data_IF_557485488494
#
_entry.id   IF_557485488494
#
_cell.length_a   1.000
_cell.length_b   1.000
_cell.length_c   1.000
_cell.angle_alpha   90.00
_cell.angle_beta   90.00
_cell.angle_gamma   90.00
#
_symmetry.space_group_name_H-M   'P 1'
#
loop_
_entity.id
_entity.type
_entity.pdbx_description
1 polymer ?
#
# COMPACT_ATOMS: atom_id res chain seq x y z
N UNK A 1 -23.48 -10.07 -10.30
CA UNK A 1 -22.80 -11.20 -11.02
C UNK A 1 -22.28 -10.46 -11.90
N UNK A 2 -21.27 -11.42 -12.19
CA UNK A 2 -19.81 -11.46 -13.02
C UNK A 2 -20.40 -11.23 -14.55
N UNK A 3 -20.24 -10.81 -14.93
CA UNK A 3 -21.02 -9.99 -16.63
C UNK A 3 -19.68 -10.72 -16.95
N UNK A 4 -18.46 -11.17 -16.89
CA UNK A 4 -17.17 -11.33 -17.35
C UNK A 4 -17.28 -12.24 -17.93
N UNK A 5 -16.71 -12.66 -19.31
CA UNK A 5 -16.26 -14.15 -19.92
C UNK A 5 -15.03 -14.27 -18.87
N UNK A 6 -14.37 -15.97 -19.31
CA UNK A 6 -13.59 -16.37 -18.21
C UNK A 6 -12.55 -15.26 -19.10
N UNK A 7 -12.32 -15.34 -20.44
CA UNK A 7 -10.66 -14.69 -21.01
C UNK A 7 -11.15 -12.81 -20.66
N UNK A 8 -11.94 -12.29 -20.59
CA UNK A 8 -11.92 -10.89 -20.07
C UNK A 8 -11.61 -11.05 -18.82
N UNK A 9 -11.72 -11.51 -17.84
CA UNK A 9 -11.60 -11.81 -16.59
C UNK A 9 -10.02 -11.96 -16.23
N UNK A 10 -9.31 -13.07 -17.36
CA UNK A 10 -8.08 -13.50 -17.05
C UNK A 10 -7.25 -11.82 -17.72
N UNK A 11 -7.93 -11.20 -18.53
CA UNK A 11 -7.22 -9.99 -19.30
C UNK A 11 -7.25 -8.71 -18.33
N UNK A 12 -8.53 -8.73 -17.09
CA UNK A 12 -8.42 -8.10 -16.20
C UNK A 12 -7.63 -8.46 -15.14
N UNK A 13 -7.60 -9.66 -15.01
CA UNK A 13 -6.88 -9.95 -13.66
C UNK A 13 -4.82 -9.35 -13.74
N UNK A 14 -5.02 -9.39 -15.50
CA UNK A 14 -3.50 -9.21 -15.98
C UNK A 14 -2.91 -7.77 -15.76
N UNK A 15 -4.08 -7.41 -15.98
CA UNK A 15 -4.14 -5.59 -15.97
C UNK A 15 -3.77 -4.94 -14.17
N UNK A 16 -3.83 -6.02 -13.34
CA UNK A 16 -3.57 -5.51 -12.33
C UNK A 16 -2.37 -5.71 -11.83
N UNK A 17 -1.50 -4.31 -11.71
CA UNK A 17 -0.46 -4.89 -11.77
C UNK A 17 -0.19 -4.58 -10.00
N UNK A 18 1.15 -5.40 -9.05
CA UNK A 18 1.41 -5.26 -8.36
C UNK A 18 2.73 -4.11 -7.48
N UNK A 19 2.51 -3.31 -8.50
CA UNK A 19 3.48 -2.40 -8.60
C UNK A 19 3.26 -1.53 -9.66
N UNK A 20 3.69 0.02 -9.59
CA UNK A 20 3.59 1.34 -10.40
C UNK A 20 1.86 1.06 -10.82
N UNK A 21 1.30 0.91 -9.43
CA UNK A 21 -0.03 1.49 -9.87
C UNK A 21 -0.69 2.95 -9.78
N UNK A 22 -1.35 2.97 -10.00
CA UNK A 22 -1.61 4.54 -10.45
C UNK A 22 -2.00 5.47 -9.34
N UNK A 23 -2.67 4.77 -8.37
CA UNK A 23 -2.28 5.54 -6.67
C UNK A 23 -0.77 5.75 -6.19
N UNK A 24 0.18 4.53 -6.66
CA UNK A 24 1.56 4.60 -6.55
C UNK A 24 2.37 5.83 -7.43
N UNK A 25 1.88 5.96 -8.31
CA UNK A 25 2.09 6.89 -9.27
C UNK A 25 2.29 8.53 -8.81
N UNK A 26 -0.25 8.24 -8.39
CA UNK A 26 -0.04 9.88 -7.84
C UNK A 26 0.75 9.99 -6.52
N UNK A 27 0.92 9.39 -5.48
CA UNK A 27 1.59 9.11 -4.75
C UNK A 27 2.91 10.15 -4.52
N UNK A 28 4.02 9.37 -5.33
CA UNK A 28 5.27 9.51 -5.71
C UNK A 28 5.32 10.77 -6.26
N UNK A 29 4.60 11.07 -7.46
CA UNK A 29 4.18 12.70 -8.11
C UNK A 29 4.23 13.35 -7.07
N UNK A 30 3.40 13.33 -6.27
CA UNK A 30 3.38 14.63 -5.43
C UNK A 30 4.20 14.79 -4.31
N UNK A 31 4.94 13.86 -3.67
CA UNK A 31 5.92 13.62 -2.74
C UNK A 31 7.23 14.16 -3.63
N UNK A 32 7.58 13.43 -4.72
CA UNK A 32 8.29 14.79 -5.40
C UNK A 32 8.38 16.23 -5.46
N UNK A 33 6.98 16.48 -5.66
CA UNK A 33 6.93 17.98 -5.72
C UNK A 33 7.16 18.86 -4.98
N UNK A 34 6.87 18.25 -3.70
CA UNK A 34 7.43 18.59 -2.26
C UNK A 34 8.60 18.64 -1.79
N UNK A 35 9.09 17.82 -2.81
CA UNK A 35 10.89 17.82 -2.29
C UNK A 35 11.08 16.53 -1.61
N UNK A 36 10.50 15.66 -1.54
CA UNK A 36 10.80 14.62 -0.95
C UNK A 36 11.18 13.71 -2.19
N UNK A 37 12.29 13.10 -1.33
CA UNK A 37 12.85 12.08 -2.15
C UNK A 37 12.90 10.94 -1.69
N UNK A 38 12.57 9.85 -2.72
CA UNK A 38 12.40 7.93 -2.03
C UNK A 38 13.33 6.87 -3.18
N UNK A 39 12.86 6.39 -2.31
CA UNK A 39 13.02 4.94 -3.99
C UNK A 39 12.00 3.80 -3.94
N UNK A 40 11.78 3.82 -5.26
CA UNK A 40 10.46 3.10 -5.15
C UNK A 40 10.77 1.91 -5.75
N UNK A 41 9.48 0.89 -5.14
CA UNK A 41 9.62 -0.85 -5.68
C UNK A 41 11.12 -1.46 -4.88
N UNK A 42 11.58 -0.40 -3.99
CA UNK A 42 12.70 -1.14 -2.59
C UNK A 42 12.78 -2.71 -2.50
N UNK A 43 13.64 -3.26 -2.61
CA UNK A 43 14.05 -5.11 -2.45
C UNK A 43 14.15 -5.00 -1.49
N UNK A 44 15.14 -4.00 -0.44
CA UNK A 44 15.89 -4.26 0.31
C UNK A 44 15.16 -4.58 1.66
N UNK A 45 14.28 -4.29 1.86
CA UNK A 45 13.20 -4.40 3.30
C UNK A 45 11.92 -5.50 2.54
N UNK A 46 11.61 -5.98 4.13
CA UNK A 46 10.56 -6.96 4.18
C UNK A 46 9.30 -6.53 3.38
N UNK A 47 8.64 -7.39 2.52
CA UNK A 47 7.26 -7.02 2.40
C UNK A 47 7.40 -5.89 1.23
N UNK A 48 8.20 -5.60 1.03
CA UNK A 48 8.61 -4.73 -0.87
C UNK A 48 7.65 -3.30 -0.50
N UNK A 49 8.41 -2.66 0.30
CA UNK A 49 7.31 -1.27 0.63
C UNK A 49 7.78 -0.43 -1.25
N UNK A 50 6.84 -0.10 -1.15
CA UNK A 50 6.04 1.17 -2.53
C UNK A 50 7.23 2.05 -2.74
N UNK A 51 7.23 2.73 -1.50
CA UNK A 51 8.36 3.16 -1.79
C UNK A 51 9.34 3.81 -0.37
N UNK A 52 10.44 3.96 -0.42
CA UNK A 52 11.22 4.51 0.72
C UNK A 52 12.04 5.35 1.06
N UNK A 53 12.03 5.85 2.32
CA UNK A 53 13.01 7.02 2.62
C UNK A 53 14.14 6.46 3.42
N UNK A 54 15.37 6.09 2.96
CA UNK A 54 15.81 5.25 3.42
C UNK A 54 17.11 6.15 4.25
N UNK A 55 17.11 7.57 3.81
CA UNK A 55 18.18 8.72 4.92
C UNK A 55 17.26 8.21 6.26
N UNK A 56 16.37 8.27 6.04
CA UNK A 56 14.55 8.37 7.39
C UNK A 56 14.46 6.88 7.93
N UNK A 57 15.12 5.61 7.15
CA UNK A 57 14.03 4.89 7.70
C UNK A 57 12.54 4.61 7.96
N UNK A 58 12.00 5.59 6.42
CA UNK A 58 10.08 5.54 6.40
C UNK A 58 10.50 4.35 5.26
N UNK A 59 9.17 3.45 5.38
CA UNK A 59 8.19 2.84 4.45
C UNK A 59 6.91 3.26 4.44
N UNK A 60 6.71 3.22 3.41
CA UNK A 60 5.31 4.01 2.41
C UNK A 60 4.92 2.64 1.66
N UNK A 61 3.71 2.01 2.07
CA UNK A 61 2.82 1.03 0.97
C UNK A 61 1.25 2.05 0.92
N UNK A 62 1.22 1.46 -0.42
CA UNK A 62 -0.10 2.14 -0.98
C UNK A 62 -0.68 0.75 -1.26
N UNK A 63 -1.86 0.89 0.04
CA UNK A 63 -2.72 -0.46 -0.32
C UNK A 63 -4.11 -0.55 -0.60
N UNK A 64 -4.07 -1.37 -1.90
CA UNK A 64 -5.07 -1.74 -2.79
C UNK A 64 -6.66 -2.22 -1.50
N UNK A 65 -7.62 -1.22 -1.33
CA UNK A 65 -8.97 -1.41 -0.42
C UNK A 65 -9.33 -3.17 -0.61
N UNK A 66 -9.28 -3.87 -1.86
CA UNK A 66 -9.55 -5.04 -2.25
C UNK A 66 -8.56 -5.94 -1.46
N UNK A 67 -7.40 -6.04 -2.24
CA UNK A 67 -6.54 -6.86 -1.66
C UNK A 67 -6.16 -6.97 -0.13
N UNK A 68 -5.92 -6.08 0.55
CA UNK A 68 -5.68 -5.97 1.43
C UNK A 68 -7.11 -5.51 2.67
N UNK A 69 -7.77 -6.32 2.31
CA UNK A 69 -8.90 -6.04 3.20
C UNK A 69 -9.70 -4.86 3.75
N UNK A 70 -9.63 -3.84 3.12
CA UNK A 70 -10.23 -2.63 4.01
C UNK A 70 -11.65 -2.74 4.40
N UNK A 71 -11.91 -2.56 5.21
CA UNK A 71 -13.46 -2.31 5.92
C UNK A 71 -13.81 -4.27 5.94
N UNK A 72 -12.95 -5.40 6.35
CA UNK A 72 -13.63 -6.77 5.49
C UNK A 72 -14.73 -7.07 6.37
N UNK A 73 -14.74 -6.76 7.81
CA UNK A 73 -15.70 -7.38 8.57
C UNK A 73 -17.25 -7.00 7.79
N UNK A 74 -17.10 -5.69 6.78
CA UNK A 74 -18.11 -5.21 6.56
C UNK A 74 -18.57 -5.99 4.95
N UNK A 75 -16.89 -6.18 3.98
CA UNK A 75 -17.14 -6.51 2.81
C UNK A 75 -16.93 -7.56 2.56
N UNK A 76 -16.64 -8.44 3.54
CA UNK A 76 -16.52 -9.72 3.45
C UNK A 76 -17.51 -10.56 2.78
N UNK A 77 -18.31 -10.18 3.38
CA UNK A 77 -19.81 -10.79 2.55
C UNK A 77 -20.56 -10.46 1.56
N UNK A 78 -20.13 -9.21 1.27
CA UNK A 78 -20.21 -8.77 -0.71
C UNK A 78 -19.38 -9.81 -1.84
N UNK A 79 -18.39 -10.25 -1.29
CA UNK A 79 -17.86 -11.36 -1.75
C UNK A 79 -19.16 -12.24 -2.42
N UNK A 80 -19.53 -12.11 -3.63
CA UNK A 80 -20.55 -13.43 -3.79
C UNK A 80 -20.49 -14.81 -5.33
N UNK A 81 -18.90 -14.46 -5.25
CA UNK A 81 -18.18 -15.85 -6.13
C UNK A 81 -16.88 -15.87 -6.04
N UNK A 82 -16.28 -17.07 -5.80
CA UNK A 82 -15.34 -18.17 -5.37
C UNK A 82 -14.91 -17.30 -4.09
N UNK A 83 -15.81 -17.33 -2.98
CA UNK A 83 -15.38 -17.02 -1.30
C UNK A 83 -14.43 -18.05 -1.36
N UNK A 84 -14.23 -19.23 -1.70
CA UNK A 84 -13.32 -20.24 -1.19
C UNK A 84 -12.03 -20.15 -1.49
N UNK A 85 -12.01 -19.33 -2.65
CA UNK A 85 -10.60 -18.57 -3.10
C UNK A 85 -10.22 -17.26 -2.48
N UNK A 86 -11.33 -15.95 -2.79
CA UNK A 86 -11.14 -14.58 -2.47
C UNK A 86 -10.55 -14.20 -0.29
N UNK A 87 -11.71 -15.23 0.14
CA UNK A 87 -11.37 -15.35 1.56
C UNK A 87 -10.45 -15.34 2.37
N UNK A 88 -9.80 -16.79 1.86
CA UNK A 88 -8.71 -16.78 2.50
C UNK A 88 -7.39 -16.17 1.92
N UNK A 89 -7.60 -15.87 0.86
CA UNK A 89 -5.98 -15.25 0.03
C UNK A 89 -6.67 -13.34 1.03
N UNK A 90 -7.18 -12.75 1.27
CA UNK A 90 -7.11 -11.62 1.65
C UNK A 90 -6.95 -11.41 2.90
N UNK A 91 -7.30 -12.89 3.97
CA UNK A 91 -7.06 -12.66 5.36
C UNK A 91 -6.04 -12.89 5.10
N UNK A 92 -5.27 -13.88 4.43
CA UNK A 92 -3.97 -14.20 4.62
C UNK A 92 -2.93 -12.55 4.42
N UNK A 93 -3.61 -11.66 3.09
CA UNK A 93 -2.91 -10.81 3.09
C UNK A 93 -2.73 -9.92 4.21
N UNK A 94 -3.76 -9.71 4.62
CA UNK A 94 -3.78 -9.10 5.59
C UNK A 94 -3.20 -9.16 7.09
N UNK A 95 -2.90 -10.38 7.33
CA UNK A 95 -2.07 -11.40 8.34
C UNK A 95 -0.78 -10.90 7.83
N UNK A 96 -0.10 -10.97 6.75
CA UNK A 96 1.02 -10.95 5.93
C UNK A 96 1.13 -9.18 6.23
N UNK A 97 0.81 -8.56 6.11
CA UNK A 97 0.52 -6.95 6.29
C UNK A 97 1.11 -6.43 7.72
N UNK A 98 0.54 -7.02 8.48
CA UNK A 98 0.29 -6.99 9.81
C UNK A 98 2.37 -7.49 10.71
N UNK A 99 2.16 -8.79 10.00
CA UNK A 99 3.55 -9.10 10.50
C UNK A 99 4.56 -8.17 9.95
N UNK A 100 4.64 -7.99 8.55
CA UNK A 100 5.87 -7.17 7.85
C UNK A 100 5.75 -5.84 8.61
N UNK A 101 4.76 -5.15 8.80
CA UNK A 101 4.55 -4.11 9.69
C UNK A 101 5.21 -3.99 11.16
N UNK A 102 4.98 -4.87 11.95
CA UNK A 102 5.26 -4.93 13.09
C UNK A 102 6.85 -5.44 12.84
N UNK A 103 7.44 -6.26 12.00
CA UNK A 103 8.63 -6.61 11.51
C UNK A 103 9.48 -5.29 11.33
N UNK A 104 8.99 -4.14 10.14
CA UNK A 104 10.04 -3.45 10.01
C UNK A 104 10.16 -2.05 11.19
N UNK A 105 8.75 -1.94 11.76
CA UNK A 105 8.76 -1.69 13.37
C UNK A 105 9.49 -1.83 14.60
N UNK A 106 9.85 -3.11 14.74
CA UNK A 106 11.31 -3.69 15.29
C UNK A 106 12.41 -3.44 14.75
N UNK A 107 12.68 -3.25 13.47
CA UNK A 107 13.67 -2.85 13.00
C UNK A 107 13.87 -1.19 13.09
N UNK A 108 13.25 -0.46 13.84
CA UNK A 108 13.30 0.96 13.55
C UNK A 108 12.86 1.71 12.30
N UNK A 109 11.84 1.32 11.71
CA UNK A 109 11.75 1.93 10.80
C UNK A 109 10.04 2.66 11.24
N UNK A 110 9.99 3.62 10.37
CA UNK A 110 8.48 4.15 10.22
C UNK A 110 7.59 3.73 8.93
N UNK A 111 6.60 2.95 9.77
CA UNK A 111 6.06 2.42 8.49
C UNK A 111 4.47 3.15 8.36
N UNK A 112 4.32 3.85 6.98
CA UNK A 112 2.85 4.65 6.69
C UNK A 112 2.23 3.36 5.37
N UNK A 113 0.96 3.36 5.70
CA UNK A 113 0.08 2.53 5.16
C UNK A 113 -0.84 3.90 5.04
N UNK A 114 -1.50 3.75 3.36
CA UNK A 114 -1.96 4.24 2.86
C UNK A 114 -3.13 3.49 2.20
N UNK A 115 -4.68 3.32 2.56
CA UNK A 115 -5.52 2.94 1.67
C UNK A 115 -5.48 3.46 0.44
N UNK A 116 -6.34 2.72 -0.87
CA UNK A 116 -6.43 3.30 -2.35
C UNK A 116 -7.19 4.64 -2.07
N UNK A 117 -8.65 4.62 -1.45
CA UNK A 117 -9.36 5.35 -1.22
C UNK A 117 -8.64 6.74 -0.53
N UNK A 118 -8.24 6.50 0.03
CA UNK A 118 -7.16 7.87 0.98
C UNK A 118 -6.41 8.73 -0.13
N UNK A 119 -5.73 7.80 -0.92
CA UNK A 119 -5.00 8.19 -1.63
C UNK A 119 -5.86 9.08 -3.02
N UNK A 120 -6.64 8.47 -3.48
CA UNK A 120 -7.49 9.21 -4.41
C UNK A 120 -7.96 10.43 -3.93
N UNK A 121 -8.85 10.55 -2.80
CA UNK A 121 -9.69 11.69 -2.04
C UNK A 121 -8.56 12.26 -1.35
N UNK A 122 -7.69 12.17 -0.81
CA UNK A 122 -7.20 12.71 0.44
C UNK A 122 -5.78 12.73 0.41
N UNK A 123 -5.38 12.99 -1.31
CA UNK A 123 -3.65 12.84 -1.80
C UNK A 123 -2.55 14.27 -0.83
N UNK A 124 -3.14 15.32 -0.78
CA UNK A 124 -2.27 16.03 0.02
C UNK A 124 -2.09 15.41 1.75
N UNK A 125 -3.24 15.20 2.53
CA UNK A 125 -3.19 14.25 3.69
C UNK A 125 -2.20 13.49 3.83
N UNK A 126 -1.82 12.30 2.68
CA UNK A 126 -0.85 11.53 2.55
C UNK A 126 -0.07 12.07 2.30
N UNK A 127 0.56 13.40 1.47
CA UNK A 127 1.81 13.61 1.44
C UNK A 127 2.36 14.67 2.87
N UNK A 128 1.05 15.43 3.51
CA UNK A 128 1.51 15.51 4.86
C UNK A 128 1.94 14.78 5.87
N UNK A 129 1.65 13.30 5.95
CA UNK A 129 1.68 12.47 7.03
C UNK A 129 3.18 11.73 6.59
N UNK A 130 3.50 11.57 5.44
CA UNK A 130 5.03 11.69 4.88
C UNK A 130 5.53 12.23 5.17
N UNK A 131 5.58 14.04 4.92
CA UNK A 131 6.37 15.24 5.74
C UNK A 131 6.43 15.32 7.48
N UNK A 132 5.61 15.15 8.11
CA UNK A 132 5.50 14.56 9.31
C UNK A 132 6.49 13.86 9.70
N UNK A 133 6.16 12.38 8.99
CA UNK A 133 7.55 11.81 9.44
C UNK A 133 8.99 11.97 8.74
N UNK A 134 9.10 12.62 8.11
CA UNK A 134 10.05 13.12 7.51
C UNK A 134 11.01 13.96 8.73
N UNK A 135 10.14 14.82 9.23
CA UNK A 135 10.58 15.83 10.24
C UNK A 135 11.24 15.56 11.53
N UNK A 136 9.93 14.34 11.65
CA UNK A 136 10.33 13.72 13.38
C UNK A 136 11.76 12.57 13.18
N UNK A 137 12.13 12.28 11.68
CA UNK A 137 13.52 11.30 11.64
C UNK A 137 14.36 12.76 12.12
N UNK A 138 14.31 13.65 11.28
CA UNK A 138 14.96 15.03 10.75
C UNK A 138 15.85 15.57 12.60
N UNK A 139 14.36 15.82 12.87
CA UNK A 139 14.87 16.23 14.74
C UNK A 139 16.07 15.31 15.56
N UNK A 140 15.72 14.00 15.10
CA UNK A 140 16.45 12.76 15.51
C UNK A 140 17.77 12.55 15.10
N UNK A 141 17.70 12.51 13.49
CA UNK A 141 19.16 11.82 12.54
C UNK A 141 19.82 13.50 12.54
N UNK A 142 19.58 14.81 12.52
CA UNK A 142 20.23 15.78 12.38
C UNK A 142 20.31 16.89 13.20
#
# INVERSE_FOLDING_TARGET
MDDLTPEQRKKNMRAIRSKDTTIELALRKALWKQGIHYRKNYKGLIGKPDMVITKYRIAVFCDSDFWHGYDWENRKSRIKSNQEYWIPKIERNMKRDQEVTSALVEQGWIVLRFWEHTIRKELQQCVDDVQEAVEIRKALFE
#
